data_IF_998277459788
#
_entry.id   IF_998277459788
#
_cell.length_a   1.000
_cell.length_b   1.000
_cell.length_c   1.000
_cell.angle_alpha   90.00
_cell.angle_beta   90.00
_cell.angle_gamma   90.00
#
_symmetry.space_group_name_H-M   'P 1'
#
loop_
_entity.id
_entity.type
_entity.pdbx_description
1 polymer ?
#
# COMPACT_ATOMS: atom_id res chain seq x y z
N UNK A 1 1.54 18.47 7.01
CA UNK A 1 0.88 17.59 5.57
C UNK A 1 0.72 16.40 5.66
N UNK A 2 -0.12 15.80 5.22
CA UNK A 2 -0.43 14.24 4.90
C UNK A 2 0.09 14.00 3.72
N UNK A 3 1.80 13.03 3.96
CA UNK A 3 2.24 12.48 1.91
C UNK A 3 1.68 11.67 1.74
N UNK A 4 0.84 11.21 0.92
CA UNK A 4 0.27 10.32 -0.23
C UNK A 4 1.00 9.47 -0.63
N UNK A 5 2.06 8.42 -0.15
CA UNK A 5 3.22 7.66 -1.04
C UNK A 5 2.57 6.74 -1.72
N UNK A 6 3.14 6.46 -2.67
CA UNK A 6 2.56 5.18 -3.75
C UNK A 6 1.36 5.31 -5.05
N UNK A 7 0.97 6.69 -5.03
CA UNK A 7 0.18 6.86 -6.38
C UNK A 7 0.81 6.60 -7.58
N UNK A 8 1.29 6.89 -7.83
CA UNK A 8 2.33 7.05 -9.54
C UNK A 8 3.01 5.57 -9.25
N UNK A 9 3.33 4.91 -8.21
CA UNK A 9 4.10 3.12 -8.44
C UNK A 9 3.73 2.95 -6.65
N UNK A 10 3.87 2.01 -6.71
CA UNK A 10 4.07 0.95 -5.80
C UNK A 10 5.59 1.63 -4.85
N UNK A 11 5.64 2.32 -4.21
CA UNK A 11 6.99 2.56 -3.66
C UNK A 11 7.16 1.68 -2.25
N UNK A 12 6.95 1.19 -1.62
CA UNK A 12 6.50 0.41 -0.39
C UNK A 12 7.54 -1.30 -1.35
N UNK A 13 7.00 -1.46 -2.59
CA UNK A 13 7.18 -3.08 -3.07
C UNK A 13 8.66 -2.98 -4.13
N UNK A 14 8.70 -1.38 -4.77
CA UNK A 14 9.96 -1.16 -5.75
C UNK A 14 10.98 0.06 -5.29
N UNK A 15 10.55 0.82 -4.24
CA UNK A 15 11.92 2.03 -4.28
C UNK A 15 11.14 2.05 -2.84
N UNK A 16 11.65 1.56 -1.73
CA UNK A 16 11.53 1.59 -0.33
C UNK A 16 12.94 2.21 -0.29
N UNK A 17 13.93 1.54 -0.82
CA UNK A 17 15.29 2.09 -0.49
C UNK A 17 15.38 3.69 -0.78
N UNK A 18 15.03 4.20 -2.16
CA UNK A 18 14.89 5.36 -2.53
C UNK A 18 14.28 6.25 -1.97
N UNK A 19 13.22 5.64 -0.85
CA UNK A 19 11.76 6.68 -0.78
C UNK A 19 13.06 7.41 1.16
N UNK A 20 13.55 6.17 1.70
CA UNK A 20 14.58 6.54 2.73
C UNK A 20 15.46 7.31 2.44
N UNK A 21 16.01 7.55 1.18
CA UNK A 21 17.27 8.22 0.64
C UNK A 21 17.32 9.69 0.68
N UNK A 22 15.19 9.77 0.16
CA UNK A 22 14.85 10.77 0.16
C UNK A 22 14.39 11.08 1.87
N UNK A 23 13.62 10.92 1.79
CA UNK A 23 13.28 11.17 3.64
C UNK A 23 14.75 11.55 4.34
N UNK A 24 15.65 11.19 4.22
CA UNK A 24 16.86 11.49 4.99
C UNK A 24 17.67 13.03 4.43
N UNK A 25 16.80 12.64 3.18
CA UNK A 25 17.87 14.25 2.41
C UNK A 25 16.89 15.30 2.26
N UNK A 26 15.32 15.03 3.18
CA UNK A 26 14.27 16.52 3.04
C UNK A 26 13.57 16.83 2.34
N UNK A 27 13.82 16.29 1.04
CA UNK A 27 13.07 16.83 0.07
C UNK A 27 12.80 15.74 -1.26
N UNK A 28 11.99 15.63 -1.76
CA UNK A 28 11.52 15.02 -3.27
C UNK A 28 11.32 16.02 -4.19
N UNK A 29 12.00 15.76 -5.77
CA UNK A 29 11.64 16.40 -6.55
C UNK A 29 10.40 15.68 -7.65
N UNK A 30 9.42 16.55 -8.04
CA UNK A 30 8.49 15.30 -9.01
C UNK A 30 7.81 16.39 -10.29
N UNK A 31 8.20 16.09 -11.08
CA UNK A 31 7.77 16.72 -12.39
C UNK A 31 5.96 16.61 -12.32
N UNK A 32 5.84 17.48 -13.07
CA UNK A 32 3.99 17.98 -13.75
C UNK A 32 3.63 16.70 -14.74
N UNK A 33 2.41 15.83 -14.60
CA UNK A 33 2.67 14.73 -15.61
C UNK A 33 1.94 15.77 -16.75
N UNK A 34 1.25 16.67 -16.77
CA UNK A 34 0.69 17.36 -17.82
C UNK A 34 1.78 18.71 -18.41
N UNK A 35 2.91 18.82 -17.68
CA UNK A 35 4.25 19.76 -18.04
C UNK A 35 5.46 19.18 -17.54
N UNK A 36 6.19 18.50 -18.41
CA UNK A 36 7.49 17.84 -18.17
C UNK A 36 8.68 18.79 -17.57
N UNK A 37 8.35 20.57 -17.84
CA UNK A 37 9.47 21.19 -17.68
C UNK A 37 9.08 21.85 -16.16
N UNK A 38 7.79 21.59 -15.50
CA UNK A 38 7.67 22.28 -14.66
C UNK A 38 8.36 21.25 -13.22
N UNK A 39 8.58 21.31 -12.25
CA UNK A 39 9.44 20.51 -11.01
C UNK A 39 9.09 21.33 -9.89
N UNK A 40 8.84 20.02 -9.11
CA UNK A 40 8.06 20.71 -7.85
C UNK A 40 9.05 20.03 -6.94
N UNK A 41 9.50 20.80 -5.75
CA UNK A 41 10.04 20.64 -4.58
C UNK A 41 9.32 20.47 -3.22
N UNK A 42 9.40 19.12 -3.16
CA UNK A 42 8.10 18.75 -2.18
C UNK A 42 9.26 19.23 -1.00
N UNK A 43 9.09 19.22 0.73
CA UNK A 43 10.05 19.19 1.56
C UNK A 43 9.37 18.02 2.32
N UNK A 44 10.18 17.16 2.80
CA UNK A 44 9.80 15.48 3.55
C UNK A 44 10.15 15.91 4.44
N UNK A 45 10.52 17.06 5.36
CA UNK A 45 11.17 17.42 6.67
C UNK A 45 9.96 17.06 7.66
N UNK A 46 10.35 16.46 9.06
CA UNK A 46 9.28 15.90 10.09
C UNK A 46 8.24 17.16 10.51
N UNK A 47 9.00 18.32 11.03
CA UNK A 47 8.31 19.87 11.15
C UNK A 47 6.79 20.09 9.85
N UNK A 48 7.02 19.27 8.78
CA UNK A 48 5.97 19.71 7.50
C UNK A 48 4.93 18.52 7.48
N UNK A 49 5.79 17.14 7.75
CA UNK A 49 5.02 16.22 7.38
C UNK A 49 4.03 15.83 8.78
N UNK A 50 2.83 15.87 9.00
CA UNK A 50 2.02 14.99 10.16
C UNK A 50 1.87 13.68 10.04
N UNK A 51 1.71 12.89 8.62
CA UNK A 51 2.05 11.55 8.25
C UNK A 51 2.11 11.09 6.69
N UNK A 52 3.05 10.22 6.61
CA UNK A 52 2.83 9.01 5.65
C UNK A 52 2.05 7.71 5.01
N UNK A 53 1.41 8.04 4.08
CA UNK A 53 0.15 7.22 3.78
C UNK A 53 0.90 6.04 2.80
N UNK A 54 1.03 5.07 3.02
CA UNK A 54 1.68 4.15 1.83
C UNK A 54 0.67 3.10 1.03
N UNK A 55 0.64 3.27 -0.15
CA UNK A 55 -0.05 2.42 -0.99
C UNK A 55 0.81 1.05 -1.48
N UNK A 56 0.30 -0.36 -1.23
CA UNK A 56 0.73 -0.88 -1.86
C UNK A 56 0.45 -2.37 -1.96
N UNK A 57 0.79 -3.38 -2.82
CA UNK A 57 0.13 -4.83 -2.75
C UNK A 57 1.46 -5.82 -2.23
N UNK A 58 2.53 -5.48 -1.88
CA UNK A 58 3.06 -5.99 -1.20
C UNK A 58 4.76 -5.23 -0.43
N UNK A 59 4.43 -5.07 0.54
CA UNK A 59 5.47 -4.04 1.36
C UNK A 59 6.67 -4.87 1.67
N UNK A 60 7.13 -6.30 1.35
CA UNK A 60 8.53 -7.25 1.92
C UNK A 60 9.29 -6.30 1.48
N UNK A 61 9.72 -5.14 0.85
CA UNK A 61 11.18 -5.23 1.01
C UNK A 61 11.09 -3.38 1.62
N UNK A 62 10.14 -3.26 1.92
CA UNK A 62 10.23 -1.82 3.59
C UNK A 62 10.16 -2.21 4.52
N UNK A 63 9.96 -3.70 5.09
CA UNK A 63 9.54 -4.23 6.21
C UNK A 63 11.16 -4.04 7.27
N UNK A 64 12.03 -4.69 6.32
CA UNK A 64 13.71 -3.85 7.23
C UNK A 64 13.97 -2.43 7.08
N UNK A 65 12.87 -0.97 7.10
CA UNK A 65 13.17 -0.42 6.95
C UNK A 65 11.97 0.57 7.82
N UNK A 66 11.88 -0.26 8.65
CA UNK A 66 10.11 0.53 9.57
C UNK A 66 11.10 1.18 10.63
N UNK A 67 12.18 0.51 11.40
CA UNK A 67 13.14 0.90 11.83
C UNK A 67 13.54 2.68 11.88
N UNK A 68 14.00 2.57 10.59
CA UNK A 68 14.48 4.13 10.12
C UNK A 68 13.56 4.70 10.03
N UNK A 69 12.53 4.26 9.84
CA UNK A 69 11.03 5.39 9.62
C UNK A 69 10.92 5.64 11.20
N UNK A 70 10.71 4.84 12.06
CA UNK A 70 10.29 5.38 13.59
C UNK A 70 11.51 6.08 14.15
N UNK A 71 12.90 6.10 14.02
CA UNK A 71 14.28 6.48 14.20
C UNK A 71 13.79 8.06 13.65
N UNK A 72 13.71 8.42 12.50
CA UNK A 72 13.06 9.30 11.55
C UNK A 72 11.84 10.58 12.28
N UNK A 73 11.63 9.86 12.86
CA UNK A 73 10.20 10.22 13.70
C UNK A 73 8.97 10.38 12.76
N UNK A 74 8.41 9.70 11.88
CA UNK A 74 7.94 9.59 11.03
C UNK A 74 6.45 9.12 11.25
N UNK A 75 5.07 9.40 11.39
CA UNK A 75 4.14 8.80 11.35
C UNK A 75 3.64 8.34 10.41
N UNK A 76 3.62 6.60 9.98
CA UNK A 76 2.67 6.46 8.73
C UNK A 76 1.67 5.50 9.31
N UNK A 77 1.33 4.73 8.05
CA UNK A 77 0.22 4.05 8.05
C UNK A 77 -0.06 3.30 6.77
N UNK A 78 -0.15 2.29 6.30
CA UNK A 78 -0.28 1.13 5.38
C UNK A 78 -1.79 1.25 4.57
N UNK A 79 -2.40 1.24 3.17
CA UNK A 79 -3.09 1.04 2.61
C UNK A 79 -2.86 -0.36 2.13
N UNK A 80 -2.84 -1.58 2.60
CA UNK A 80 -2.34 -2.52 1.70
C UNK A 80 -3.57 -3.08 1.13
N UNK A 81 -3.35 -3.74 -0.19
CA UNK A 81 -4.22 -3.88 -1.61
C UNK A 81 -3.85 -5.34 -1.47
N UNK A 82 -5.12 -5.91 -0.69
CA UNK A 82 -4.80 -7.48 -0.96
C UNK A 82 -6.22 -7.92 -1.41
N UNK A 83 -6.07 -8.20 -2.74
CA UNK A 83 -7.30 -8.87 -3.81
C UNK A 83 -7.18 -10.13 -3.77
N UNK A 84 -7.76 -10.73 -4.90
CA UNK A 84 -8.32 -12.29 -4.43
C UNK A 84 -7.79 -12.86 -5.75
N UNK A 85 -7.27 -11.89 -6.57
CA UNK A 85 -6.98 -12.56 -8.36
C UNK A 85 -5.75 -13.48 -8.28
N UNK A 86 -5.81 -13.96 -9.14
CA UNK A 86 -4.50 -14.57 -9.87
C UNK A 86 -3.05 -13.79 -10.52
N UNK A 87 -2.44 -14.63 -11.36
CA UNK A 87 -2.08 -14.14 -12.24
C UNK A 87 -2.52 -13.33 -13.84
N UNK A 88 -3.65 -13.61 -13.96
CA UNK A 88 -4.62 -13.33 -15.22
C UNK A 88 -4.47 -12.03 -15.00
N UNK A 89 -4.87 -11.08 -14.21
CA UNK A 89 -5.16 -9.90 -13.18
C UNK A 89 -3.50 -9.41 -12.69
N UNK A 90 -3.24 -9.79 -12.36
CA UNK A 90 -1.97 -9.71 -10.97
C UNK A 90 -0.39 -10.39 -11.35
N UNK A 91 -0.12 -10.14 -12.51
CA UNK A 91 0.38 -11.15 -13.50
C UNK A 91 2.38 -10.92 -12.47
N UNK A 92 2.32 -9.81 -11.78
CA UNK A 92 3.98 -9.96 -11.05
C UNK A 92 4.22 -9.48 -9.80
N UNK A 93 3.27 -10.14 -8.92
CA UNK A 93 3.64 -10.42 -7.57
C UNK A 93 3.43 -11.58 -7.14
N UNK A 94 4.26 -11.61 -5.84
CA UNK A 94 4.74 -12.82 -5.59
C UNK A 94 3.25 -14.01 -5.01
N UNK A 95 3.34 -15.48 -4.53
CA UNK A 95 2.55 -16.21 -4.54
C UNK A 95 1.38 -15.39 -3.42
N UNK A 96 0.20 -15.57 -3.26
CA UNK A 96 -0.49 -14.76 -2.61
C UNK A 96 -0.49 -15.47 -0.90
N UNK A 97 -0.16 -16.38 -0.98
CA UNK A 97 0.03 -17.09 0.75
C UNK A 97 1.23 -16.03 1.32
N UNK A 98 2.34 -15.67 0.41
CA UNK A 98 3.26 -14.97 1.03
C UNK A 98 3.29 -13.55 1.33
N UNK A 99 2.20 -12.96 0.62
CA UNK A 99 1.69 -12.19 0.70
C UNK A 99 0.71 -11.84 2.00
N UNK A 100 0.28 -12.78 2.32
CA UNK A 100 -0.72 -12.73 3.72
C UNK A 100 0.54 -12.64 4.36
N UNK A 101 1.44 -13.22 3.91
CA UNK A 101 2.17 -13.43 5.24
C UNK A 101 2.93 -12.40 5.78
N UNK A 102 3.51 -11.89 5.00
CA UNK A 102 3.89 -10.05 4.70
C UNK A 102 2.98 -8.93 5.45
N UNK A 103 1.85 -9.46 4.89
CA UNK A 103 0.17 -8.48 5.58
C UNK A 103 0.24 -8.48 7.29
N UNK A 104 0.10 -9.99 7.81
CA UNK A 104 0.47 -10.14 8.84
C UNK A 104 1.74 -9.45 9.57
N UNK A 105 2.48 -9.98 9.50
CA UNK A 105 4.25 -9.70 9.74
C UNK A 105 4.34 -8.07 10.01
N UNK A 106 3.84 -7.21 8.88
CA UNK A 106 3.59 -5.91 8.89
C UNK A 106 2.77 -5.52 10.08
N UNK A 107 1.91 -6.07 10.15
CA UNK A 107 0.75 -5.59 11.07
C UNK A 107 1.11 -6.10 12.51
N UNK A 108 1.91 -7.15 13.01
CA UNK A 108 2.23 -7.29 14.04
C UNK A 108 3.16 -6.32 14.70
N UNK A 109 4.38 -5.67 13.35
CA UNK A 109 5.07 -5.12 13.84
C UNK A 109 4.85 -3.65 14.15
N UNK A 110 3.95 -2.83 13.19
CA UNK A 110 3.32 -1.66 13.26
C UNK A 110 1.99 -1.25 13.85
N UNK A 111 1.22 -2.39 14.13
CA UNK A 111 0.01 -2.28 15.03
C UNK A 111 -0.88 -2.60 13.84
N UNK A 112 -1.91 -3.24 14.09
CA UNK A 112 -3.63 -3.88 12.98
C UNK A 112 -4.14 -2.28 13.09
N UNK A 113 -3.66 -1.45 14.23
CA UNK A 113 -4.30 0.32 14.14
C UNK A 113 -3.78 1.19 12.63
N UNK A 114 -2.72 0.54 11.78
CA UNK A 114 -1.99 1.37 11.03
C UNK A 114 -1.91 0.82 9.91
N UNK A 115 -2.49 -0.92 9.98
CA UNK A 115 -2.50 -1.70 8.40
C UNK A 115 -3.75 -1.88 8.02
N UNK A 116 -4.30 -0.96 7.16
CA UNK A 116 -5.50 -1.05 6.59
C UNK A 116 -5.92 -1.64 5.24
N UNK A 117 -6.51 -3.01 5.48
CA UNK A 117 -6.63 -3.65 4.37
C UNK A 117 -7.42 -3.05 2.87
N UNK A 118 -7.02 -3.40 1.83
CA UNK A 118 -7.91 -3.00 0.45
C UNK A 118 -8.14 -3.88 -0.10
N UNK A 119 -9.37 -4.56 -0.07
CA UNK A 119 -10.33 -5.46 -0.93
C UNK A 119 -10.77 -4.87 -2.32
N UNK A 120 -9.78 -4.05 -2.97
CA UNK A 120 -10.32 -2.98 -3.77
C UNK A 120 -9.35 -3.20 -5.01
N UNK A 121 -9.54 -2.81 -6.27
CA UNK A 121 -10.68 -3.29 -6.39
C UNK A 121 -11.22 -4.18 -6.70
N UNK A 122 -13.16 -4.66 -6.30
CA UNK A 122 -13.96 -5.75 -6.61
C UNK A 122 -13.97 -5.34 -8.05
N UNK A 123 -13.73 -6.68 -9.06
CA UNK A 123 -14.13 -6.83 -10.59
C UNK A 123 -15.15 -7.59 -10.60
N UNK A 124 -16.41 -7.36 -11.40
CA UNK A 124 -17.35 -8.24 -11.70
C UNK A 124 -17.27 -8.22 -12.82
N UNK A 125 -17.18 -9.96 -13.20
CA UNK A 125 -17.54 -10.64 -14.66
C UNK A 125 -18.04 -12.01 -14.31
N UNK A 126 -17.88 -12.94 -15.61
CA UNK A 126 -18.84 -14.07 -15.55
C UNK A 126 -17.49 -14.79 -14.82
N UNK A 127 -16.30 -14.30 -14.36
CA UNK A 127 -15.27 -15.39 -13.83
C UNK A 127 -15.08 -15.04 -12.42
N UNK A 128 -15.23 -13.98 -11.91
CA UNK A 128 -15.17 -12.90 -10.62
C UNK A 128 -16.79 -12.99 -10.33
N UNK A 129 -17.23 -13.72 -10.07
CA UNK A 129 -18.75 -13.25 -9.74
C UNK A 129 -18.97 -13.17 -8.53
N UNK A 130 -20.42 -12.72 -7.72
CA UNK A 130 -20.36 -12.34 -6.54
C UNK A 130 -20.63 -13.58 -5.49
N UNK A 131 -20.02 -15.00 -5.77
CA UNK A 131 -19.78 -16.52 -5.05
C UNK A 131 -18.50 -16.37 -4.97
N UNK A 132 -17.88 -16.26 -6.07
CA UNK A 132 -16.10 -16.26 -5.93
C UNK A 132 -16.21 -15.25 -5.07
N UNK A 133 -16.37 -14.15 -5.29
CA UNK A 133 -16.30 -12.34 -3.83
C UNK A 133 -16.69 -12.89 -2.66
N UNK A 134 -17.65 -13.53 -2.41
CA UNK A 134 -18.07 -14.05 -1.06
C UNK A 134 -17.35 -15.00 -0.53
N UNK A 135 -16.87 -16.00 -1.13
CA UNK A 135 -15.62 -17.52 -0.72
C UNK A 135 -14.49 -16.53 -0.53
N UNK A 136 -13.96 -15.92 -1.28
CA UNK A 136 -12.62 -15.53 -1.15
C UNK A 136 -12.10 -14.17 -0.42
N UNK A 137 -13.58 -13.65 -0.08
CA UNK A 137 -13.10 -12.55 1.14
C UNK A 137 -13.13 -12.84 2.39
N UNK A 138 -14.07 -13.95 2.13
CA UNK A 138 -14.62 -14.86 3.52
C UNK A 138 -13.13 -15.78 3.73
N UNK A 139 -12.79 -16.04 3.03
CA UNK A 139 -11.37 -17.05 3.19
C UNK A 139 -10.40 -15.92 3.56
N UNK A 140 -9.70 -14.90 3.06
CA UNK A 140 -9.47 -13.65 3.41
C UNK A 140 -9.69 -13.03 5.16
N UNK A 141 -10.93 -12.78 5.07
CA UNK A 141 -11.43 -12.44 6.41
C UNK A 141 -10.84 -13.21 7.70
N UNK A 142 -10.92 -14.59 7.42
CA UNK A 142 -10.28 -15.49 8.62
C UNK A 142 -8.78 -15.66 8.60
N UNK A 143 -8.25 -15.14 6.95
CA UNK A 143 -6.71 -15.30 7.21
C UNK A 143 -6.43 -13.89 8.31
N UNK A 144 -6.91 -12.91 7.99
CA UNK A 144 -6.72 -11.48 8.44
C UNK A 144 -7.07 -11.02 10.00
N UNK A 145 -7.71 -12.04 10.71
CA UNK A 145 -7.86 -12.06 11.86
C UNK A 145 -7.53 -11.55 12.92
N UNK A 146 -7.46 -10.21 13.51
CA UNK A 146 -6.71 -9.20 14.33
C UNK A 146 -5.53 -8.88 14.16
N UNK A 147 -5.25 -8.85 12.20
CA UNK A 147 -4.38 -8.46 11.76
C UNK A 147 -4.97 -7.00 11.12
N UNK A 148 -6.19 -6.82 11.22
CA UNK A 148 -6.70 -4.92 10.70
C UNK A 148 -8.13 -5.08 11.35
N UNK A 149 -8.19 -3.97 12.02
CA UNK A 149 -9.73 -3.67 12.07
C UNK A 149 -10.79 -2.86 11.20
N UNK A 150 -9.65 -2.54 10.01
CA UNK A 150 -10.52 -1.44 9.03
C UNK A 150 -10.49 -2.98 7.47
N UNK A 151 -11.18 -2.95 6.77
CA UNK A 151 -11.53 -3.16 5.50
C UNK A 151 -12.06 -1.94 4.47
N UNK A 152 -11.29 -1.87 3.64
CA UNK A 152 -11.96 -0.95 2.09
C UNK A 152 -12.12 -2.20 1.32
N UNK A 153 -13.84 -1.37 0.66
CA UNK A 153 -14.00 -2.15 -0.56
C UNK A 153 -14.26 -0.88 -1.13
N UNK A 154 -14.18 -1.14 -2.97
CA UNK A 154 -14.75 -0.40 -3.74
C UNK A 154 -14.93 -1.68 -5.02
N UNK A 155 -16.03 -1.14 -6.25
CA UNK A 155 -16.10 -1.92 -7.26
C UNK A 155 -15.40 -1.10 -8.26
N UNK A 156 -15.07 -1.84 -9.47
CA UNK A 156 -14.27 -1.43 -11.06
C UNK A 156 -15.81 -0.84 -11.60
N UNK A 157 -15.16 0.55 -11.79
CA UNK A 157 -16.12 1.58 -12.95
C UNK A 157 -15.60 1.84 -13.67
N UNK A 158 -16.30 1.48 -14.73
CA UNK A 158 -15.94 1.94 -15.91
C UNK A 158 -16.18 3.30 -16.65
N UNK A 159 -15.60 4.46 -16.55
CA UNK A 159 -15.83 5.62 -16.84
C UNK A 159 -16.52 5.50 -18.27
N UNK A 160 -17.41 6.43 -18.56
CA UNK A 160 -18.82 6.27 -19.73
C UNK A 160 -18.44 7.28 -20.11
#
# INVERSE_FOLDING_TARGET
>A
MILSASRRTDIPCHYSEWLINRLQAGYVLTRNPMNPSQIYRIPLSKDIIDCIVFWTKDPLNMLDKLDTLDELDYKYYFYFTLTPYDRSVERKLRDKEDIVRTFKELSRRIGHEKTVWRYDPIILNETFDFVYHKEKYSYLCKQLENDTNQCIVSFVDLYS
#
